data_IF_902449149649
#
_entry.id   IF_902449149649
#
_cell.length_a   1.000
_cell.length_b   1.000
_cell.length_c   1.000
_cell.angle_alpha   90.00
_cell.angle_beta   90.00
_cell.angle_gamma   90.00
#
_symmetry.space_group_name_H-M   'P 1'
#
loop_
_entity.id
_entity.type
_entity.pdbx_description
1 polymer ?
#
# COMPACT_ATOMS: atom_id res chain seq x y z
N UNK A 1 31.85 57.51 -40.45
CA UNK A 1 32.71 56.53 -39.23
C UNK A 1 30.84 56.33 -38.40
N UNK A 2 30.17 57.97 -38.05
CA UNK A 2 29.10 58.03 -37.18
C UNK A 2 27.84 56.69 -37.35
N UNK A 3 27.33 56.95 -39.39
CA UNK A 3 26.16 55.92 -39.52
C UNK A 3 26.72 54.80 -39.40
N UNK A 4 27.69 53.91 -39.62
CA UNK A 4 28.34 52.70 -38.89
C UNK A 4 28.04 52.44 -37.44
N UNK A 5 28.55 53.52 -36.71
CA UNK A 5 28.21 53.07 -35.41
C UNK A 5 26.67 52.70 -34.83
N UNK A 6 25.81 53.69 -35.67
CA UNK A 6 24.97 53.69 -35.64
C UNK A 6 24.39 52.89 -35.71
N UNK A 7 24.49 51.72 -36.96
CA UNK A 7 23.44 50.68 -37.64
C UNK A 7 24.45 49.41 -36.77
N UNK A 8 25.48 49.69 -35.86
CA UNK A 8 25.67 48.59 -35.31
C UNK A 8 25.11 48.51 -33.63
N UNK A 9 24.43 49.64 -33.69
CA UNK A 9 24.22 49.61 -32.03
C UNK A 9 22.64 49.34 -32.45
N UNK A 10 22.01 49.90 -33.31
CA UNK A 10 20.30 49.57 -33.80
C UNK A 10 20.64 47.58 -33.98
N UNK A 11 21.35 47.21 -34.25
CA UNK A 11 21.59 45.57 -34.70
C UNK A 11 21.86 44.85 -33.70
N UNK A 12 22.61 45.73 -32.53
CA UNK A 12 22.86 44.99 -31.46
C UNK A 12 21.35 45.08 -30.33
N UNK A 13 20.87 46.33 -30.39
CA UNK A 13 19.38 46.37 -29.45
C UNK A 13 18.83 45.64 -30.47
N UNK A 14 18.86 45.09 -31.30
CA UNK A 14 17.33 44.34 -32.04
C UNK A 14 18.17 42.89 -31.62
N UNK A 15 19.14 42.58 -31.84
CA UNK A 15 19.34 41.17 -30.91
C UNK A 15 18.95 41.23 -29.24
N UNK A 16 19.45 42.02 -28.70
CA UNK A 16 18.79 41.86 -27.44
C UNK A 16 17.67 41.78 -27.45
N UNK A 17 16.66 42.29 -27.92
CA UNK A 17 14.98 42.58 -28.35
C UNK A 17 14.50 40.70 -28.64
N UNK A 18 15.74 40.49 -29.79
CA UNK A 18 15.12 38.79 -29.95
C UNK A 18 15.84 37.74 -29.23
N UNK A 19 16.71 37.84 -27.89
CA UNK A 19 16.96 36.76 -27.04
C UNK A 19 15.46 36.41 -25.70
N UNK A 20 14.65 36.12 -26.71
CA UNK A 20 14.03 35.60 -25.53
C UNK A 20 14.49 34.69 -24.69
N UNK A 21 14.48 35.04 -23.55
CA UNK A 21 14.67 34.52 -22.45
C UNK A 21 13.42 33.18 -22.39
N UNK A 22 13.97 32.14 -23.06
CA UNK A 22 12.88 30.99 -22.69
C UNK A 22 13.81 30.02 -21.19
N UNK A 23 13.13 30.86 -20.79
CA UNK A 23 12.56 30.37 -19.26
C UNK A 23 11.55 29.17 -19.29
N UNK A 24 12.64 27.82 -19.36
CA UNK A 24 12.48 26.64 -19.11
C UNK A 24 11.90 26.72 -17.63
N UNK A 25 10.62 26.77 -17.01
CA UNK A 25 9.92 26.43 -16.52
C UNK A 25 10.38 25.08 -16.39
N UNK A 26 11.32 24.33 -16.08
CA UNK A 26 11.82 22.76 -15.37
C UNK A 26 10.58 22.70 -14.63
N UNK A 27 9.49 21.70 -14.67
CA UNK A 27 8.02 21.65 -14.26
C UNK A 27 9.32 20.96 -12.65
N UNK A 28 8.90 21.42 -11.64
CA UNK A 28 9.57 21.03 -10.24
C UNK A 28 8.38 19.14 -10.12
N UNK A 29 8.85 18.46 -10.56
CA UNK A 29 7.76 17.17 -9.93
C UNK A 29 7.14 18.03 -8.97
N UNK A 30 6.21 17.18 -8.28
CA UNK A 30 5.70 16.91 -7.31
C UNK A 30 6.59 16.15 -6.01
N UNK A 31 6.87 16.85 -5.06
CA UNK A 31 7.78 16.86 -3.64
C UNK A 31 6.85 17.31 -2.49
N UNK A 32 7.57 16.69 -1.64
CA UNK A 32 6.86 17.23 -0.08
C UNK A 32 7.98 17.42 1.12
N UNK A 33 8.04 18.15 1.84
CA UNK A 33 8.71 18.28 3.13
C UNK A 33 9.12 17.67 4.01
N UNK A 34 9.66 16.18 3.71
CA UNK A 34 9.66 15.53 4.65
C UNK A 34 11.05 14.63 4.29
N UNK A 35 11.77 14.37 5.39
CA UNK A 35 13.09 13.34 5.02
C UNK A 35 12.90 12.06 4.70
N UNK A 36 11.68 11.17 4.95
CA UNK A 36 10.68 10.24 4.03
C UNK A 36 9.56 10.30 3.78
N UNK A 37 8.59 10.10 2.92
CA UNK A 37 7.73 9.90 2.47
C UNK A 37 7.41 8.56 1.27
N UNK A 38 5.98 8.07 1.45
CA UNK A 38 5.55 7.68 0.53
C UNK A 38 3.79 7.19 0.11
N UNK A 39 3.48 7.31 -0.86
CA UNK A 39 2.04 7.18 -0.90
C UNK A 39 1.35 5.52 -1.45
N UNK A 40 0.80 4.96 -0.65
CA UNK A 40 0.47 3.72 -1.40
C UNK A 40 -1.17 3.95 -1.59
N UNK A 41 -2.10 3.14 -2.43
CA UNK A 41 -3.13 2.70 -3.19
C UNK A 41 -2.94 1.31 -2.38
N UNK A 42 -4.58 1.41 -1.48
CA UNK A 42 -4.76 0.51 -0.03
C UNK A 42 -5.15 -0.75 -0.77
N UNK A 43 -5.86 -0.93 -2.14
CA UNK A 43 -6.04 -2.47 -2.49
C UNK A 43 -5.33 -3.15 -2.96
N UNK A 44 -4.77 -1.87 -3.90
CA UNK A 44 -3.62 -3.32 -4.99
C UNK A 44 -1.99 -3.19 -4.17
N UNK A 45 -1.95 -2.16 -3.53
CA UNK A 45 -0.53 -1.93 -2.25
C UNK A 45 0.70 -1.32 -3.68
N UNK A 46 0.08 -0.71 -4.54
CA UNK A 46 0.76 0.40 -5.80
C UNK A 46 1.18 1.57 -4.96
N UNK A 47 2.48 1.23 -5.22
CA UNK A 47 3.05 2.68 -4.90
C UNK A 47 2.80 4.17 -5.67
N UNK A 48 2.18 5.12 -5.46
CA UNK A 48 1.75 6.32 -6.13
C UNK A 48 3.42 7.27 -6.48
N UNK A 49 3.56 7.18 -5.10
CA UNK A 49 4.68 8.26 -4.62
C UNK A 49 5.50 8.13 -3.84
N UNK A 50 6.91 8.14 -3.70
CA UNK A 50 8.30 7.27 -3.06
C UNK A 50 8.70 8.55 -2.62
N UNK A 51 10.05 9.00 -1.95
CA UNK A 51 10.98 9.94 -1.36
C UNK A 51 11.53 9.15 -0.26
N UNK A 52 13.09 8.51 -0.61
CA UNK A 52 13.49 7.60 0.70
C UNK A 52 13.06 7.02 1.20
N UNK A 53 11.96 6.20 0.40
CA UNK A 53 11.08 5.28 1.47
C UNK A 53 11.51 4.22 1.95
N UNK A 54 12.77 3.85 1.81
CA UNK A 54 13.44 2.72 2.29
C UNK A 54 14.37 3.44 3.64
N UNK A 55 14.29 4.54 3.75
CA UNK A 55 15.41 5.46 4.48
C UNK A 55 14.90 4.44 5.85
N UNK A 56 15.75 3.92 6.62
CA UNK A 56 15.91 3.55 8.29
C UNK A 56 15.88 4.90 8.86
N UNK A 57 14.93 5.13 9.73
CA UNK A 57 14.53 5.94 10.58
C UNK A 57 14.03 5.69 12.09
N UNK A 58 14.08 6.52 12.76
CA UNK A 58 13.15 6.21 14.07
C UNK A 58 11.73 6.21 13.67
N UNK A 59 10.73 5.40 14.21
CA UNK A 59 9.31 5.91 14.43
C UNK A 59 8.59 6.62 15.27
N UNK A 60 9.20 6.95 16.34
CA UNK A 60 8.32 7.33 17.83
C UNK A 60 7.19 6.30 17.55
N UNK A 61 6.22 7.17 18.10
CA UNK A 61 4.70 6.08 18.21
C UNK A 61 4.03 5.74 16.99
N UNK A 62 4.60 5.54 15.82
CA UNK A 62 3.98 5.53 14.59
C UNK A 62 4.32 3.22 14.72
N UNK A 63 5.16 3.32 15.57
CA UNK A 63 5.40 1.60 16.16
C UNK A 63 4.32 0.94 16.12
N UNK A 64 3.37 1.64 17.21
CA UNK A 64 2.09 1.23 17.68
C UNK A 64 1.11 0.46 16.74
N UNK A 65 1.83 0.63 15.36
CA UNK A 65 1.44 0.40 14.03
C UNK A 65 0.95 -1.31 14.19
N UNK A 66 2.36 -1.76 14.80
CA UNK A 66 2.40 -3.39 14.49
C UNK A 66 1.78 -3.77 15.82
N UNK A 67 2.14 -2.92 16.83
CA UNK A 67 1.03 -3.66 18.29
C UNK A 67 -0.32 -3.63 17.53
N UNK A 68 -0.88 -2.88 17.10
CA UNK A 68 -2.14 -2.88 16.41
C UNK A 68 -2.57 -4.09 15.89
N UNK A 69 -1.34 -4.08 14.96
CA UNK A 69 -1.67 -5.26 13.91
C UNK A 69 -1.58 -6.94 14.81
N UNK A 70 -0.86 -7.03 15.81
CA UNK A 70 -0.88 -8.17 16.05
C UNK A 70 -1.45 -8.19 16.91
N UNK A 71 -2.43 -7.21 17.79
CA UNK A 71 -3.42 -7.52 18.60
C UNK A 71 -4.65 -7.37 17.99
N UNK A 72 -5.03 -7.26 16.43
CA UNK A 72 -6.25 -7.89 15.48
C UNK A 72 -5.83 -8.64 15.16
N UNK A 73 -4.89 -8.96 14.72
CA UNK A 73 -4.59 -10.76 14.49
C UNK A 73 -4.88 -11.76 15.64
N UNK A 74 -4.91 -11.34 16.46
CA UNK A 74 -4.85 -12.03 17.66
C UNK A 74 -6.64 -11.95 18.10
N UNK A 75 -7.26 -11.27 17.85
CA UNK A 75 -8.68 -10.67 17.70
C UNK A 75 -9.68 -11.60 16.74
N UNK A 76 -9.23 -11.64 15.64
CA UNK A 76 -9.43 -12.55 14.38
C UNK A 76 -9.32 -13.86 14.66
N UNK A 77 -8.12 -13.99 15.06
CA UNK A 77 -8.27 -15.83 15.59
C UNK A 77 -8.55 -16.27 16.60
N UNK A 78 -9.67 -15.31 17.19
CA UNK A 78 -10.11 -15.73 18.52
C UNK A 78 -9.45 -15.80 19.86
N UNK A 79 -8.46 -15.70 19.73
CA UNK A 79 -7.05 -15.56 20.97
C UNK A 79 -7.36 -14.29 21.95
N UNK A 80 -7.91 -13.46 21.74
CA UNK A 80 -8.60 -12.06 22.25
C UNK A 80 -9.69 -12.19 21.86
N UNK A 81 -10.12 -11.15 23.14
CA UNK A 81 -11.71 -10.80 22.81
C UNK A 81 -11.52 -8.79 23.20
N UNK A 82 -12.54 -8.19 22.55
CA UNK A 82 -12.43 -6.78 22.97
C UNK A 82 -12.81 -6.41 24.18
N UNK A 83 -14.20 -7.59 24.80
CA UNK A 83 -14.17 -7.64 26.41
C UNK A 83 -13.60 -8.35 27.01
N UNK A 84 -12.35 -8.90 26.82
CA UNK A 84 -11.20 -9.11 27.60
C UNK A 84 -10.35 -8.37 29.14
N UNK A 85 -10.68 -8.65 30.20
CA UNK A 85 -10.43 -7.60 31.71
C UNK A 85 -8.64 -7.61 31.29
N UNK A 86 -8.49 -6.74 30.91
CA UNK A 86 -6.66 -6.31 30.87
C UNK A 86 -6.57 -5.73 31.97
N UNK A 87 -5.28 -6.79 33.04
CA UNK A 87 -5.07 -5.85 34.17
C UNK A 87 -2.80 -5.48 33.58
N UNK A 88 -3.55 -3.67 34.16
CA UNK A 88 -2.20 -2.82 34.37
C UNK A 88 -1.37 -3.74 34.71
N UNK A 89 -0.20 -3.95 34.62
CA UNK A 89 0.92 -4.11 35.72
C UNK A 89 1.52 -2.82 35.53
N UNK A 90 2.52 -3.21 37.11
CA UNK A 90 3.42 -1.45 37.07
C UNK A 90 4.26 -1.41 36.07
N UNK A 91 4.76 -2.10 35.47
CA UNK A 91 5.64 -1.91 34.45
C UNK A 91 4.91 -0.80 32.94
N UNK A 92 3.52 -1.48 32.73
CA UNK A 92 2.69 -0.38 32.00
C UNK A 92 2.30 1.09 32.75
N UNK A 93 2.21 1.26 33.86
CA UNK A 93 2.11 2.23 35.07
C UNK A 93 3.58 3.12 35.06
N UNK A 94 4.78 2.76 35.22
CA UNK A 94 5.58 3.37 34.93
C UNK A 94 5.73 3.98 34.04
N UNK A 95 5.32 3.79 32.46
CA UNK A 95 5.90 4.10 31.12
C UNK A 95 5.72 5.41 31.19
N UNK A 96 6.59 6.60 30.63
CA UNK A 96 6.61 8.02 30.36
C UNK A 96 6.13 8.49 29.12
N UNK A 97 5.83 9.47 28.84
CA UNK A 97 5.12 10.13 27.22
C UNK A 97 4.28 10.61 27.54
N UNK A 98 3.58 10.05 25.92
CA UNK A 98 1.72 10.02 25.83
C UNK A 98 1.18 8.80 27.23
N UNK A 99 0.08 9.08 27.84
CA UNK A 99 -0.46 8.11 28.55
C UNK A 99 -1.64 8.17 28.53
N UNK A 100 -2.86 7.11 29.02
CA UNK A 100 -3.89 7.55 29.54
C UNK A 100 -4.03 7.37 30.73
N UNK A 101 -2.68 7.46 31.83
CA UNK A 101 -2.50 7.24 33.13
C UNK A 101 -3.43 6.13 34.07
N UNK A 102 -2.88 4.97 33.67
CA UNK A 102 -3.64 3.84 33.99
C UNK A 102 -3.15 3.46 35.34
N UNK A 103 -3.50 2.96 36.19
CA UNK A 103 -2.66 2.73 37.61
C UNK A 103 -2.41 1.39 37.59
N UNK A 104 -1.51 0.60 37.95
CA UNK A 104 -1.35 -0.65 38.66
C UNK A 104 -2.64 -1.73 39.26
N UNK A 105 -2.81 -2.49 39.08
CA UNK A 105 -3.94 -3.62 39.20
C UNK A 105 -5.49 -2.97 39.18
N UNK A 106 -5.40 -1.95 38.04
CA UNK A 106 -6.58 -1.40 37.21
C UNK A 106 -6.99 -2.37 36.37
N UNK A 107 -8.12 -2.55 36.24
CA UNK A 107 -8.48 -3.81 34.98
C UNK A 107 -9.48 -2.91 33.70
N UNK A 108 -8.98 -3.40 32.80
CA UNK A 108 -10.30 -2.16 30.91
C UNK A 108 -9.87 -3.44 30.48
N UNK A 109 -11.70 -3.33 29.77
CA UNK A 109 -11.51 -3.88 28.73
C UNK A 109 -10.53 -3.94 27.74
N UNK A 110 -9.83 -4.82 26.79
CA UNK A 110 -9.06 -4.77 25.99
C UNK A 110 -9.39 -3.25 25.26
N UNK A 111 -10.76 -2.87 23.98
CA UNK A 111 -11.27 -2.61 23.55
C UNK A 111 -11.00 -0.63 24.00
N UNK A 112 -11.08 -0.61 25.02
CA UNK A 112 -10.55 0.71 25.88
C UNK A 112 -9.00 1.02 25.74
N UNK A 113 -8.60 0.06 26.03
CA UNK A 113 -6.66 0.15 25.81
C UNK A 113 -6.48 -0.13 24.49
N UNK A 114 -7.33 -0.56 23.39
CA UNK A 114 -6.95 -0.34 22.15
C UNK A 114 -7.60 1.14 21.81
N UNK A 115 -8.27 1.59 22.51
CA UNK A 115 -8.80 3.36 22.00
C UNK A 115 -7.77 4.18 22.30
N UNK A 116 -7.05 3.77 23.63
CA UNK A 116 -6.50 4.62 23.87
C UNK A 116 -5.28 4.41 23.38
N UNK A 117 -4.65 3.82 22.91
CA UNK A 117 -3.45 3.23 21.70
C UNK A 117 -3.88 4.21 20.69
N UNK A 118 -5.05 4.12 20.11
CA UNK A 118 -5.02 4.89 18.86
C UNK A 118 -5.40 6.39 18.88
N UNK A 119 -5.80 6.64 19.76
CA UNK A 119 -6.31 8.23 19.60
C UNK A 119 -5.35 8.84 20.63
N UNK A 120 -5.14 8.82 22.09
CA UNK A 120 -4.03 9.53 22.43
C UNK A 120 -2.64 8.95 22.80
N UNK A 121 -2.66 7.76 21.75
CA UNK A 121 -0.92 7.13 21.61
C UNK A 121 -0.34 6.81 23.02
N UNK A 122 -1.38 6.16 23.78
CA UNK A 122 -1.06 6.17 25.53
C UNK A 122 -0.03 4.51 25.27
N UNK A 123 0.92 5.16 26.37
CA UNK A 123 2.28 4.32 26.00
C UNK A 123 2.13 3.05 27.09
N UNK A 124 1.09 3.26 28.49
CA UNK A 124 0.85 2.64 29.53
C UNK A 124 -0.18 1.40 28.69
N UNK A 125 -0.80 2.02 27.98
CA UNK A 125 -2.11 0.84 27.54
C UNK A 125 -1.20 0.13 26.19
N UNK A 126 -0.83 0.66 25.67
CA UNK A 126 0.18 -0.31 24.55
C UNK A 126 1.09 -1.45 25.24
N UNK A 127 1.42 -1.23 26.39
CA UNK A 127 2.38 -1.86 26.80
C UNK A 127 1.23 -3.21 27.89
N UNK A 128 0.56 -2.75 28.40
CA UNK A 128 -0.97 -3.50 29.04
C UNK A 128 -1.33 -4.71 27.66
N UNK A 129 -1.64 -3.76 26.50
CA UNK A 129 -2.25 -4.80 25.59
C UNK A 129 -0.93 -5.96 25.23
N UNK A 130 0.06 -4.88 25.01
CA UNK A 130 1.57 -6.16 24.61
C UNK A 130 2.23 -7.36 25.47
N UNK A 131 1.66 -7.04 26.58
CA UNK A 131 1.49 -7.86 28.12
C UNK A 131 0.23 -9.23 27.90
N UNK A 132 -0.80 -8.22 27.70
CA UNK A 132 -1.87 -9.45 27.30
C UNK A 132 -1.78 -10.24 26.60
N UNK A 133 -1.09 -10.18 25.46
CA UNK A 133 -1.32 -10.45 24.04
C UNK A 133 0.15 -11.73 23.88
N UNK A 134 0.95 -11.83 24.71
CA UNK A 134 2.40 -11.60 24.25
C UNK A 134 3.00 -12.10 25.82
N UNK A 135 2.29 -12.36 26.51
CA UNK A 135 2.43 -12.48 28.27
C UNK A 135 3.85 -12.04 29.04
N UNK A 136 4.24 -10.77 28.16
CA UNK A 136 5.01 -9.93 28.52
C UNK A 136 5.79 -9.12 27.44
N UNK A 137 6.23 -7.44 27.78
CA UNK A 137 6.35 -6.55 26.21
C UNK A 137 7.62 -7.76 25.62
N UNK A 138 8.27 -8.44 26.22
CA UNK A 138 9.66 -8.98 25.62
C UNK A 138 9.49 -10.04 24.75
N UNK A 139 8.27 -10.85 24.88
CA UNK A 139 7.62 -11.01 24.10
C UNK A 139 6.91 -11.17 23.07
N UNK A 140 6.31 -10.23 23.19
CA UNK A 140 5.36 -9.45 22.31
C UNK A 140 6.50 -8.54 21.37
N UNK A 141 7.51 -8.05 21.47
CA UNK A 141 8.66 -7.79 20.64
C UNK A 141 9.46 -8.58 19.93
N UNK A 142 9.66 -9.81 20.20
CA UNK A 142 9.60 -11.02 19.75
C UNK A 142 9.07 -10.97 18.53
N UNK A 143 7.44 -11.11 18.40
CA UNK A 143 6.36 -11.54 17.98
C UNK A 143 6.14 -10.10 16.92
N UNK A 144 6.89 -9.07 17.42
CA UNK A 144 6.55 -7.45 16.44
C UNK A 144 7.78 -7.66 15.06
N UNK A 145 9.04 -8.33 15.44
CA UNK A 145 10.13 -8.40 14.43
C UNK A 145 10.05 -9.90 14.05
N UNK A 146 9.25 -10.89 14.47
CA UNK A 146 8.67 -12.21 13.52
C UNK A 146 8.57 -11.69 12.76
N UNK A 147 7.05 -11.15 12.73
CA UNK A 147 5.71 -10.39 12.09
C UNK A 147 6.24 -9.55 10.65
N UNK A 148 7.17 -8.75 11.25
CA UNK A 148 7.85 -7.74 10.28
C UNK A 148 8.85 -8.59 9.49
N UNK A 149 9.48 -9.95 9.57
CA UNK A 149 10.00 -10.92 8.76
C UNK A 149 8.61 -11.21 7.75
N UNK A 150 7.94 -11.73 7.98
CA UNK A 150 6.51 -12.37 7.44
C UNK A 150 5.95 -11.88 6.41
N UNK A 151 5.87 -10.25 7.22
CA UNK A 151 5.53 -9.22 6.27
C UNK A 151 6.72 -8.64 5.25
N UNK A 152 7.75 -9.09 4.89
CA UNK A 152 9.12 -8.92 4.40
C UNK A 152 9.31 -7.54 4.84
N UNK A 153 9.34 -6.84 5.70
CA UNK A 153 9.68 -5.30 6.25
C UNK A 153 11.58 -5.74 6.37
N UNK A 154 11.42 -5.24 4.99
CA UNK A 154 13.55 -5.35 5.64
C UNK A 154 14.28 -4.30 6.20
N UNK A 155 13.68 -3.00 6.46
CA UNK A 155 13.91 -2.11 6.94
C UNK A 155 13.52 -1.48 8.36
N UNK A 156 13.10 -2.60 8.92
CA UNK A 156 12.35 -2.55 10.43
C UNK A 156 12.93 -3.64 11.27
N UNK A 157 13.21 -2.91 12.31
CA UNK A 157 13.61 -3.59 14.20
C UNK A 157 12.88 -3.09 14.98
N UNK A 158 12.16 -3.61 15.62
CA UNK A 158 11.39 -3.14 17.10
C UNK A 158 12.31 -3.65 18.19
N UNK A 159 12.49 -2.72 18.94
CA UNK A 159 13.66 -2.87 20.84
C UNK A 159 12.27 -3.12 21.86
N UNK A 160 11.22 -2.10 21.58
CA UNK A 160 9.66 -1.62 22.33
C UNK A 160 8.86 -1.66 21.45
N UNK A 161 7.31 -1.59 22.14
CA UNK A 161 6.26 -1.67 21.87
C UNK A 161 5.77 -0.19 21.17
N UNK A 162 6.57 0.60 21.62
CA UNK A 162 6.09 2.21 22.05
C UNK A 162 6.88 2.86 21.17
N UNK A 163 7.86 2.70 20.61
CA UNK A 163 8.58 3.70 19.75
C UNK A 163 9.27 4.28 20.47
N UNK A 164 9.74 4.30 22.22
CA UNK A 164 10.18 5.73 22.97
C UNK A 164 11.79 5.04 22.63
N UNK A 165 12.37 6.43 22.38
CA UNK A 165 14.08 5.88 22.31
C UNK A 165 14.93 5.62 23.09
N UNK A 166 15.60 4.27 22.76
CA UNK A 166 16.57 3.29 23.82
C UNK A 166 17.32 3.89 23.75
N UNK A 167 18.55 3.42 25.09
CA UNK A 167 20.03 4.02 25.25
C UNK A 167 20.69 3.15 23.94
N UNK A 168 20.06 1.48 24.52
CA UNK A 168 21.25 0.80 23.73
C UNK A 168 19.59 -0.51 22.92
N UNK A 169 20.75 -0.68 21.87
CA UNK A 169 19.73 -1.57 20.76
C UNK A 169 19.40 -0.32 19.74
N UNK A 170 18.71 -0.79 18.30
CA UNK A 170 18.41 0.41 16.70
C UNK A 170 17.03 -0.13 16.73
N UNK A 171 15.99 0.67 17.26
CA UNK A 171 15.28 0.77 16.73
C UNK A 171 14.94 2.07 15.37
N UNK A 172 14.00 1.12 14.28
CA UNK A 172 14.19 1.84 13.75
C UNK A 172 12.85 1.27 12.60
N UNK A 173 12.71 2.26 11.58
CA UNK A 173 11.25 1.63 9.98
C UNK A 173 11.48 2.13 8.85
N UNK A 174 11.23 1.78 7.88
CA UNK A 174 10.94 2.81 6.71
C UNK A 174 9.59 3.70 6.77
N UNK A 175 9.55 4.34 6.09
CA UNK A 175 8.29 5.03 4.88
C UNK A 175 7.26 3.94 4.65
N UNK A 176 8.03 3.02 3.91
CA UNK A 176 7.65 1.96 3.08
C UNK A 176 7.02 0.71 3.77
N UNK A 177 7.58 0.67 4.91
CA UNK A 177 7.27 -0.54 5.94
C UNK A 177 6.26 -0.40 6.56
N UNK A 178 6.54 1.09 7.04
CA UNK A 178 5.04 1.81 7.97
C UNK A 178 3.91 1.66 6.81
N UNK A 179 4.39 1.94 5.68
CA UNK A 179 2.73 1.96 4.62
C UNK A 179 1.98 0.36 4.75
N UNK A 180 3.14 -0.41 4.48
CA UNK A 180 2.59 -2.02 4.08
C UNK A 180 2.21 -2.61 5.69
N UNK A 181 2.58 -2.10 6.54
CA UNK A 181 2.00 -2.38 8.09
C UNK A 181 0.45 -1.61 8.55
N UNK A 182 0.65 -0.66 7.80
CA UNK A 182 -0.58 0.36 8.03
C UNK A 182 -2.08 -0.42 6.98
N UNK A 183 -1.23 -0.89 6.34
CA UNK A 183 -2.34 -1.50 5.10
C UNK A 183 -2.98 -3.19 5.41
N UNK A 184 -1.84 -3.64 6.05
CA UNK A 184 -2.33 -5.00 6.60
C UNK A 184 -3.35 -4.59 7.60
N UNK A 185 -2.89 -3.62 8.82
CA UNK A 185 -3.42 -3.46 9.82
C UNK A 185 -5.10 -2.92 9.43
N UNK A 186 -5.25 -2.47 8.63
CA UNK A 186 -6.35 -2.00 7.92
C UNK A 186 -7.08 -2.98 6.86
N UNK A 187 -6.61 -3.85 6.82
CA UNK A 187 -7.09 -4.79 5.96
C UNK A 187 -7.63 -6.08 7.04
N UNK A 188 -6.90 -6.30 7.77
CA UNK A 188 -7.25 -7.05 9.21
C UNK A 188 -7.96 -6.82 9.67
N UNK A 189 -8.08 -5.39 10.08
CA UNK A 189 -9.14 -4.99 11.32
C UNK A 189 -9.95 -3.90 10.92
N UNK A 190 -10.55 -3.59 9.53
CA UNK A 190 -10.79 -2.33 9.38
C UNK A 190 -12.04 -1.42 10.32
N UNK A 191 -12.68 -2.03 11.28
CA UNK A 191 -13.14 -1.88 12.75
C UNK A 191 -12.25 -0.63 13.34
N UNK A 192 -11.27 -0.84 13.19
CA UNK A 192 -10.51 0.62 13.66
C UNK A 192 -10.60 1.66 13.02
N UNK A 193 -10.80 1.63 12.27
CA UNK A 193 -10.99 2.86 11.44
C UNK A 193 -12.60 3.64 12.28
N UNK A 194 -12.73 2.97 12.63
CA UNK A 194 -14.29 3.21 13.23
C UNK A 194 -13.80 4.19 14.62
N UNK A 195 -12.67 4.30 15.41
CA UNK A 195 -12.06 4.53 16.87
C UNK A 195 -10.96 5.81 15.86
N UNK A 196 -10.47 5.36 14.85
CA UNK A 196 -9.09 6.40 14.57
C UNK A 196 -9.76 7.46 13.71
N UNK A 197 -11.24 7.86 13.67
CA UNK A 197 -11.99 8.47 12.78
C UNK A 197 -12.35 9.65 13.25
N UNK A 198 -12.27 9.39 14.87
CA UNK A 198 -12.69 10.02 15.93
C UNK A 198 -12.26 11.47 16.36
N UNK A 199 -11.92 12.25 16.45
CA UNK A 199 -11.20 13.51 17.61
C UNK A 199 -11.62 13.36 18.54
N UNK A 200 -12.45 12.63 19.09
CA UNK A 200 -13.02 12.16 20.69
C UNK A 200 -13.68 10.87 21.48
N UNK A 201 -13.08 9.92 22.13
CA UNK A 201 -13.89 9.08 22.46
C UNK A 201 -13.71 8.93 24.04
N UNK A 202 -14.57 8.24 24.41
CA UNK A 202 -14.37 7.64 25.99
C UNK A 202 -14.19 6.14 26.25
N UNK A 203 -13.25 6.11 27.62
CA UNK A 203 -13.00 4.94 27.92
C UNK A 203 -13.49 5.28 29.62
N UNK A 204 -13.15 3.21 30.03
CA UNK A 204 -13.54 3.90 31.37
C UNK A 204 -15.18 4.05 31.73
N UNK A 205 -16.05 2.97 30.96
CA UNK A 205 -17.61 3.13 30.93
C UNK A 205 -17.54 4.34 30.92
N UNK A 206 -17.17 5.22 29.75
CA UNK A 206 -17.74 6.67 29.32
C UNK A 206 -16.80 8.09 30.78
N UNK A 207 -16.23 7.46 31.38
CA UNK A 207 -15.90 8.08 32.54
C UNK A 207 -14.72 8.99 32.17
N UNK A 208 -13.72 8.64 31.57
CA UNK A 208 -12.44 9.15 31.07
C UNK A 208 -13.04 9.58 29.35
N UNK A 209 -12.32 10.88 29.28
CA UNK A 209 -12.43 11.56 27.71
C UNK A 209 -11.18 11.14 27.21
N UNK A 210 -10.76 10.99 26.23
CA UNK A 210 -9.82 10.81 25.20
C UNK A 210 -9.54 11.40 23.55
N UNK A 211 -8.50 11.97 23.56
CA UNK A 211 -8.16 12.98 22.03
C UNK A 211 -7.50 12.53 21.36
N UNK A 212 -7.62 12.20 20.17
CA UNK A 212 -6.68 12.31 19.04
C UNK A 212 -5.36 13.12 19.04
N UNK A 213 -4.30 12.15 19.14
CA UNK A 213 -3.32 12.66 18.42
C UNK A 213 -3.31 13.23 16.73
N UNK A 214 -3.93 12.68 15.96
CA UNK A 214 -3.82 13.18 14.39
C UNK A 214 -4.81 14.29 14.46
N UNK A 215 -4.33 15.36 14.25
CA UNK A 215 -4.92 16.12 13.35
C UNK A 215 -4.97 16.15 11.94
N UNK A 216 -4.92 15.62 11.08
CA UNK A 216 -5.36 15.06 9.90
C UNK A 216 -6.81 15.01 9.54
N UNK A 217 -7.20 14.00 10.82
CA UNK A 217 -8.49 13.68 11.19
C UNK A 217 -9.72 14.73 11.28
N UNK A 218 -10.72 15.33 10.71
CA UNK A 218 -11.31 16.89 10.74
C UNK A 218 -10.89 17.84 10.39
N UNK A 219 -9.31 17.61 9.50
CA UNK A 219 -8.89 18.80 8.86
C UNK A 219 -8.82 18.59 7.50
N UNK A 220 -8.38 17.06 6.95
CA UNK A 220 -8.68 16.90 5.31
C UNK A 220 -9.77 15.53 5.52
N UNK A 221 -10.86 16.18 4.15
CA UNK A 221 -11.78 15.63 3.88
C UNK A 221 -11.67 13.62 3.80
N UNK A 222 -12.13 12.91 4.41
CA UNK A 222 -12.07 11.73 4.16
C UNK A 222 -10.89 11.25 4.82
N UNK A 223 -10.14 11.47 5.54
CA UNK A 223 -9.41 10.89 6.68
C UNK A 223 -10.00 10.68 7.70
N UNK A 224 -9.61 9.36 8.27
CA UNK A 224 -10.20 8.17 9.19
C UNK A 224 -8.61 7.82 9.75
N UNK A 225 -7.73 7.90 9.81
CA UNK A 225 -6.54 7.55 10.22
C UNK A 225 -5.11 8.10 10.07
N UNK A 226 -3.92 7.41 10.51
CA UNK A 226 -3.97 6.41 11.36
C UNK A 226 -3.20 6.55 12.91
N UNK A 227 -1.85 6.73 12.35
CA UNK A 227 -1.02 7.11 13.71
C UNK A 227 0.15 8.09 13.21
N UNK A 228 -0.16 9.02 14.43
CA UNK A 228 1.04 10.14 14.54
C UNK A 228 2.23 9.42 15.86
N UNK A 229 3.55 9.38 15.44
CA UNK A 229 4.63 9.76 16.34
C UNK A 229 5.37 11.08 16.59
N UNK A 230 6.22 11.57 17.40
CA UNK A 230 6.76 12.40 17.79
C UNK A 230 7.99 11.92 18.91
N UNK A 231 9.31 12.15 18.83
CA UNK A 231 10.57 11.70 19.63
C UNK A 231 11.23 13.14 19.25
N UNK A 232 12.38 13.73 20.30
CA UNK A 232 13.56 14.27 19.76
C UNK A 232 14.31 13.88 18.14
N UNK A 233 14.28 12.77 18.30
CA UNK A 233 15.08 11.86 17.55
C UNK A 233 14.21 11.69 16.13
N UNK A 234 12.98 11.51 15.98
CA UNK A 234 12.06 11.05 15.30
C UNK A 234 11.51 12.40 14.72
N UNK A 235 11.89 13.28 15.12
CA UNK A 235 10.90 14.36 14.99
C UNK A 235 9.04 13.92 14.64
N UNK A 236 8.62 14.84 13.17
CA UNK A 236 7.13 14.87 13.34
C UNK A 236 6.63 13.82 12.39
N UNK A 237 6.18 12.66 12.77
CA UNK A 237 5.65 11.07 11.89
C UNK A 237 4.43 11.59 11.65
N UNK A 238 3.62 10.87 10.60
CA UNK A 238 2.36 10.77 10.48
C UNK A 238 1.91 9.51 9.65
N UNK A 239 1.66 8.35 9.80
CA UNK A 239 0.98 7.77 9.02
C UNK A 239 -0.34 7.74 8.98
N UNK A 240 -0.97 8.44 7.40
CA UNK A 240 -2.45 8.84 7.34
C UNK A 240 -3.08 8.02 6.79
N UNK A 241 -4.59 7.96 6.44
CA UNK A 241 -5.06 7.33 5.68
C UNK A 241 -6.72 8.11 5.03
N UNK A 242 -6.86 7.86 4.30
CA UNK A 242 -7.99 9.21 3.80
C UNK A 242 -8.78 8.14 2.44
N UNK A 243 -10.17 8.24 2.27
CA UNK A 243 -10.97 7.22 1.22
C UNK A 243 -11.50 8.53 0.95
N UNK A 244 -12.24 8.49 -0.44
CA UNK A 244 -12.91 9.02 -1.24
C UNK A 244 -13.30 7.99 -2.28
N UNK A 245 -15.01 7.94 -2.06
CA UNK A 245 -15.70 6.82 -2.84
C UNK A 245 -14.88 5.37 -2.96
N UNK A 246 -14.50 4.74 -3.36
CA UNK A 246 -14.64 3.27 -3.72
C UNK A 246 -12.55 3.72 -3.28
N UNK A 247 -12.22 4.82 -3.19
CA UNK A 247 -10.24 4.47 -3.40
C UNK A 247 -9.89 4.98 -2.02
N UNK A 248 -8.82 4.24 -1.44
CA UNK A 248 -8.36 4.61 -0.02
C UNK A 248 -6.94 4.74 -0.44
N UNK A 249 -6.17 5.81 0.11
CA UNK A 249 -4.74 6.07 0.22
C UNK A 249 -4.02 5.90 1.39
N UNK A 250 -3.19 5.51 1.44
CA UNK A 250 -1.86 5.40 3.26
C UNK A 250 -0.70 6.52 2.54
N UNK A 251 -0.69 7.51 3.08
CA UNK A 251 0.46 8.69 3.26
C UNK A 251 1.07 8.34 4.53
N UNK A 252 2.50 7.82 4.27
CA UNK A 252 3.01 8.26 5.27
C UNK A 252 4.07 9.21 5.21
N UNK A 253 4.79 10.29 6.50
CA UNK A 253 5.60 11.20 6.05
C UNK A 253 6.44 11.21 7.68
N UNK A 254 7.91 10.92 7.31
CA UNK A 254 9.10 10.87 8.63
C UNK A 254 9.21 11.96 8.67
N UNK A 255 9.66 13.03 9.77
CA UNK A 255 10.87 13.22 9.98
C UNK A 255 11.05 14.50 9.61
N UNK A 256 9.12 15.12 9.81
CA UNK A 256 9.05 16.44 9.24
C UNK A 256 9.24 17.62 10.40
N UNK A 257 9.32 18.86 10.11
CA UNK A 257 10.27 20.03 11.13
C UNK A 257 9.28 20.08 12.16
N UNK A 258 7.86 20.40 12.21
CA UNK A 258 6.72 20.56 12.92
C UNK A 258 5.87 19.78 12.86
N UNK A 259 4.68 19.85 14.29
CA UNK A 259 3.41 19.11 13.83
C UNK A 259 2.36 19.62 12.79
N UNK A 260 2.42 20.55 12.27
CA UNK A 260 1.85 21.08 11.42
C UNK A 260 2.17 20.44 9.96
N UNK A 261 3.17 21.08 9.78
CA UNK A 261 4.22 20.07 8.44
C UNK A 261 3.63 18.65 8.77
N UNK A 262 4.10 18.08 8.90
CA UNK A 262 3.59 16.32 9.33
C UNK A 262 2.10 16.53 7.83
N UNK A 263 0.92 17.14 8.84
CA UNK A 263 0.16 17.11 8.57
C UNK A 263 -0.33 17.64 7.09
N UNK A 264 0.07 19.02 7.36
CA UNK A 264 -0.14 19.24 5.75
C UNK A 264 0.56 18.71 4.30
N UNK A 265 2.07 18.12 5.09
CA UNK A 265 2.74 17.04 3.88
C UNK A 265 2.01 16.07 3.23
N UNK A 266 0.95 15.10 4.47
CA UNK A 266 0.16 14.30 4.12
C UNK A 266 -0.82 14.48 3.26
N UNK A 267 -1.29 15.54 3.63
CA UNK A 267 -2.65 16.06 3.07
C UNK A 267 -2.13 16.71 1.53
N UNK A 268 -0.92 17.05 1.20
CA UNK A 268 -0.40 17.53 0.13
C UNK A 268 -0.37 15.85 -0.82
N UNK A 269 0.50 15.02 0.18
CA UNK A 269 0.27 13.85 -0.25
C UNK A 269 -0.88 13.17 -1.13
N UNK A 270 -1.53 13.21 -0.12
CA UNK A 270 -3.38 12.52 -0.26
C UNK A 270 -3.55 13.01 -1.38
N UNK A 271 -4.03 14.32 -1.61
CA UNK A 271 -4.13 15.18 -3.14
C UNK A 271 -3.57 14.74 -4.38
N UNK A 272 -1.93 14.83 -4.35
CA UNK A 272 -1.84 14.43 -5.41
C UNK A 272 -2.20 13.08 -5.66
N UNK A 273 -2.19 12.05 -4.72
CA UNK A 273 -3.13 10.30 -5.43
C UNK A 273 -4.27 10.81 -6.21
N UNK A 274 -5.30 11.64 -5.11
CA UNK A 274 -6.67 11.48 -5.27
C UNK A 274 -6.62 12.02 -6.63
N UNK A 275 -5.63 13.33 -7.26
CA UNK A 275 -6.13 14.40 -8.28
C UNK A 275 -5.10 13.61 -9.45
N UNK A 276 -4.06 12.88 -9.71
CA UNK A 276 -3.39 12.45 -10.33
C UNK A 276 -3.22 11.33 -11.29
N UNK A 277 -3.90 10.58 -9.54
CA UNK A 277 -4.28 9.12 -10.05
C UNK A 277 -5.61 8.98 -10.38
N UNK A 278 -6.17 7.85 -11.19
CA UNK A 278 -7.64 7.39 -11.24
C UNK A 278 -7.70 5.45 -11.75
N UNK A 279 -8.41 4.95 -11.29
CA UNK A 279 -8.82 3.84 -11.55
C UNK A 279 -9.53 3.55 -12.39
N UNK A 280 -8.63 3.07 -13.60
CA UNK A 280 -9.13 2.75 -14.81
C UNK A 280 -9.41 1.29 -14.94
N UNK A 281 -10.87 1.08 -15.60
CA UNK A 281 -10.75 -0.02 -16.30
C UNK A 281 -9.64 -0.45 -17.36
N UNK A 282 -8.77 -1.53 -17.66
CA UNK A 282 -7.70 -2.17 -18.68
C UNK A 282 -8.41 -3.18 -19.62
N UNK A 283 -9.53 -3.85 -18.77
CA UNK A 283 -9.65 -4.90 -19.39
C UNK A 283 -10.96 -5.84 -19.26
N UNK A 284 -12.50 -5.91 -19.45
CA UNK A 284 -13.38 -6.50 -18.71
C UNK A 284 -13.55 -8.00 -18.82
N UNK A 285 -14.00 -9.01 -18.03
CA UNK A 285 -14.54 -9.99 -18.17
C UNK A 285 -14.79 -10.55 -19.21
N UNK A 286 -14.32 -11.95 -19.24
CA UNK A 286 -14.41 -12.76 -20.50
C UNK A 286 -14.49 -12.16 -22.02
N UNK A 287 -13.11 -11.37 -21.91
CA UNK A 287 -12.74 -10.45 -23.41
C UNK A 287 -12.19 -11.48 -23.81
N UNK A 288 -12.26 -11.99 -24.86
CA UNK A 288 -11.56 -12.99 -26.34
C UNK A 288 -10.14 -12.47 -26.26
N UNK A 289 -9.59 -13.15 -26.01
CA UNK A 289 -8.17 -12.92 -26.46
C UNK A 289 -7.04 -13.54 -27.82
N UNK A 290 -7.38 -14.61 -27.61
CA UNK A 290 -6.41 -15.86 -28.61
C UNK A 290 -6.79 -17.00 -28.75
N UNK A 291 -6.65 -18.11 -29.83
CA UNK A 291 -6.96 -19.23 -29.31
C UNK A 291 -5.84 -20.32 -29.02
N UNK A 292 -5.87 -21.44 -28.60
CA UNK A 292 -4.67 -22.23 -27.56
C UNK A 292 -4.94 -23.45 -28.62
N UNK A 293 -4.28 -24.18 -29.02
CA UNK A 293 -3.74 -25.45 -29.64
C UNK A 293 -4.16 -26.22 -28.74
N UNK A 294 -5.33 -27.60 -28.96
CA UNK A 294 -5.42 -28.56 -27.88
C UNK A 294 -5.20 -29.84 -28.41
N UNK A 295 -3.76 -30.36 -27.90
CA UNK A 295 -3.09 -31.36 -28.15
C UNK A 295 -4.04 -32.82 -27.74
N UNK A 296 -4.40 -33.49 -28.50
CA UNK A 296 -5.22 -34.92 -28.55
C UNK A 296 -6.79 -34.53 -28.54
N UNK A 297 -6.90 -33.10 -28.69
CA UNK A 297 -8.46 -32.77 -29.04
C UNK A 297 -9.40 -32.90 -30.15
N UNK A 298 -10.67 -33.81 -29.98
CA UNK A 298 -11.74 -33.36 -31.15
C UNK A 298 -11.44 -31.72 -31.73
N UNK A 299 -11.34 -31.01 -31.41
CA UNK A 299 -10.92 -29.44 -31.79
C UNK A 299 -9.29 -29.70 -31.62
N UNK A 300 -8.81 -29.00 -32.75
CA UNK A 300 -7.73 -28.49 -32.76
C UNK A 300 -7.16 -27.40 -31.63
N UNK A 301 -8.24 -26.40 -31.43
CA UNK A 301 -7.95 -25.22 -30.85
C UNK A 301 -9.02 -24.89 -29.84
N UNK A 302 -8.97 -24.32 -28.69
CA UNK A 302 -9.90 -23.78 -27.80
C UNK A 302 -9.56 -22.42 -27.66
N UNK A 303 -11.07 -21.37 -27.93
CA UNK A 303 -10.91 -19.89 -27.91
C UNK A 303 -10.68 -19.75 -26.54
N UNK A 304 -9.68 -18.76 -26.29
CA UNK A 304 -9.32 -18.29 -24.44
C UNK A 304 -9.69 -16.26 -24.01
N UNK A 305 -10.41 -16.73 -22.92
CA UNK A 305 -10.75 -15.23 -22.43
C UNK A 305 -9.94 -14.72 -21.00
N UNK A 306 -10.40 -13.87 -20.70
CA UNK A 306 -9.70 -13.13 -19.19
C UNK A 306 -11.31 -14.09 -18.31
N UNK A 307 -10.26 -14.34 -17.43
CA UNK A 307 -11.56 -15.14 -16.41
C UNK A 307 -12.36 -14.13 -15.78
N UNK A 308 -11.41 -12.69 -15.15
CA UNK A 308 -12.06 -11.77 -15.02
C UNK A 308 -11.77 -10.61 -15.51
N UNK A 309 -12.24 -9.36 -15.29
CA UNK A 309 -12.00 -8.04 -15.18
C UNK A 309 -10.77 -7.40 -14.67
N UNK A 310 -9.91 -6.57 -15.01
CA UNK A 310 -8.81 -6.06 -14.66
C UNK A 310 -8.95 -4.30 -14.47
N UNK A 311 -8.27 -3.83 -13.53
CA UNK A 311 -8.64 -2.51 -13.27
C UNK A 311 -7.24 -2.00 -12.79
N UNK A 312 -6.75 -1.15 -12.79
CA UNK A 312 -5.53 -0.73 -12.54
C UNK A 312 -5.84 0.75 -11.67
N UNK A 313 -4.83 1.33 -10.91
CA UNK A 313 -4.86 2.74 -10.36
C UNK A 313 -3.44 3.19 -11.56
N UNK A 314 -4.06 4.14 -12.23
CA UNK A 314 -2.38 4.87 -12.93
C UNK A 314 -3.09 6.49 -13.14
N UNK A 315 -1.76 6.72 -13.53
CA UNK A 315 -1.32 8.27 -13.58
C UNK A 315 -2.20 8.82 -14.43
N UNK A 316 -3.10 9.91 -14.33
CA UNK A 316 -4.11 10.35 -15.23
C UNK A 316 -2.67 10.60 -17.21
N UNK A 317 -3.47 10.50 -18.01
CA UNK A 317 -2.83 11.26 -19.54
C UNK A 317 -1.87 9.78 -19.69
N UNK A 318 -1.75 8.87 -18.83
CA UNK A 318 -0.75 7.94 -19.15
C UNK A 318 -1.21 6.59 -19.56
N UNK A 319 -2.31 6.61 -20.02
CA UNK A 319 -3.34 5.03 -20.45
C UNK A 319 -3.04 4.62 -21.96
N UNK A 320 -2.21 5.40 -22.48
CA UNK A 320 -1.95 4.42 -23.39
C UNK A 320 -0.10 4.19 -23.16
N UNK A 321 0.46 4.39 -22.18
CA UNK A 321 1.17 4.38 -21.75
C UNK A 321 1.38 2.61 -21.14
N UNK A 322 0.27 2.42 -21.01
CA UNK A 322 -0.11 0.58 -20.47
C UNK A 322 -0.36 -0.26 -21.69
N UNK A 323 1.09 -1.00 -21.20
CA UNK A 323 0.91 -2.13 -22.38
C UNK A 323 0.38 -3.34 -21.55
N UNK A 324 0.14 -4.29 -22.64
CA UNK A 324 -0.22 -5.88 -22.54
C UNK A 324 0.63 -6.78 -22.94
N UNK A 325 1.56 -7.53 -22.38
CA UNK A 325 1.86 -8.53 -22.16
C UNK A 325 1.36 -9.77 -22.17
N UNK A 326 1.09 -10.50 -23.52
CA UNK A 326 -0.17 -11.79 -23.24
C UNK A 326 0.83 -12.70 -23.02
N UNK A 327 0.93 -13.87 -22.15
CA UNK A 327 1.35 -14.93 -22.15
C UNK A 327 0.62 -16.08 -22.01
N UNK A 328 0.64 -16.84 -22.93
CA UNK A 328 -0.24 -18.02 -23.45
C UNK A 328 0.50 -19.31 -23.14
N UNK A 329 -0.18 -20.38 -22.98
CA UNK A 329 0.37 -21.63 -22.90
C UNK A 329 0.35 -22.02 -23.75
N UNK A 330 1.59 -22.46 -24.56
CA UNK A 330 1.54 -23.03 -25.82
C UNK A 330 0.91 -24.09 -26.76
N UNK A 331 0.44 -24.69 -26.03
CA UNK A 331 -0.56 -25.57 -26.05
C UNK A 331 -1.80 -26.17 -24.57
N UNK A 332 -2.43 -26.57 -24.92
CA UNK A 332 -3.44 -27.52 -23.89
C UNK A 332 -3.33 -29.23 -23.63
N UNK A 333 -3.73 -29.68 -23.01
CA UNK A 333 -3.95 -31.30 -23.30
C UNK A 333 -5.42 -31.84 -22.92
N UNK A 334 -6.16 -32.38 -23.91
CA UNK A 334 -7.18 -32.95 -23.59
C UNK A 334 -7.89 -34.22 -23.01
N UNK A 335 -8.79 -33.85 -22.27
CA UNK A 335 -10.04 -33.18 -22.39
C UNK A 335 -9.53 -31.77 -21.74
N UNK A 336 -9.92 -30.66 -22.34
CA UNK A 336 -10.03 -29.80 -21.79
C UNK A 336 -11.59 -28.83 -21.16
N UNK A 337 -11.36 -28.39 -20.24
CA UNK A 337 -12.96 -27.84 -19.59
C UNK A 337 -13.26 -26.49 -19.63
N UNK A 338 -13.93 -25.97 -19.81
CA UNK A 338 -14.17 -24.38 -19.87
C UNK A 338 -14.15 -24.25 -18.44
N UNK A 339 -13.12 -23.13 -18.09
CA UNK A 339 -12.59 -22.49 -16.95
C UNK A 339 -10.96 -23.22 -16.82
N UNK A 340 -10.36 -24.03 -17.35
CA UNK A 340 -9.14 -24.35 -17.70
C UNK A 340 -8.49 -23.26 -17.80
N UNK A 341 -6.99 -23.64 -16.47
CA UNK A 341 -6.25 -22.16 -17.28
C UNK A 341 -5.22 -22.02 -18.54
N UNK A 342 -5.24 -21.30 -19.29
CA UNK A 342 -4.67 -21.31 -20.44
C UNK A 342 -3.45 -20.16 -20.84
N UNK A 343 -2.71 -19.25 -19.37
CA UNK A 343 -2.37 -18.17 -19.34
C UNK A 343 -2.97 -17.19 -18.80
N UNK A 344 -2.26 -16.11 -19.27
CA UNK A 344 -1.93 -14.72 -18.07
C UNK A 344 -1.99 -13.19 -19.10
N UNK A 345 -2.72 -12.34 -18.89
CA UNK A 345 -2.44 -10.99 -19.26
C UNK A 345 -1.33 -10.29 -18.38
N UNK A 346 -0.53 -9.87 -18.15
CA UNK A 346 0.22 -8.80 -17.51
C UNK A 346 0.76 -7.22 -17.51
N UNK A 347 0.16 -6.64 -17.07
CA UNK A 347 0.00 -5.02 -17.48
C UNK A 347 0.98 -4.50 -16.71
N UNK A 348 2.17 -3.77 -18.01
CA UNK A 348 2.90 -3.19 -17.00
C UNK A 348 2.82 -1.40 -17.85
N UNK A 349 3.46 -0.78 -17.26
CA UNK A 349 3.74 0.55 -17.27
C UNK A 349 4.78 0.78 -18.54
N UNK A 350 4.87 1.56 -19.38
CA UNK A 350 5.86 1.58 -20.56
C UNK A 350 7.49 2.07 -19.75
N UNK A 351 7.61 2.73 -18.99
CA UNK A 351 8.15 3.64 -17.84
C UNK A 351 9.04 2.65 -16.50
N UNK A 352 8.12 1.72 -16.76
CA UNK A 352 8.22 0.88 -15.44
C UNK A 352 7.75 -0.72 -15.61
N UNK A 353 8.44 -1.04 -16.41
CA UNK A 353 7.97 -2.49 -17.41
C UNK A 353 8.71 -3.66 -16.15
N UNK A 354 9.17 -3.48 -15.12
CA UNK A 354 9.55 -4.41 -14.06
C UNK A 354 8.75 -4.46 -12.92
N UNK A 355 7.70 -3.69 -13.29
CA UNK A 355 6.81 -3.60 -11.62
C UNK A 355 5.35 -3.80 -12.77
N UNK A 356 4.39 -4.81 -12.62
CA UNK A 356 3.27 -4.93 -13.07
C UNK A 356 2.80 -4.08 -12.03
N UNK A 357 1.64 -3.53 -12.89
CA UNK A 357 0.36 -2.80 -12.43
C UNK A 357 -0.28 -4.04 -11.66
N UNK A 358 -0.44 -4.98 -12.41
CA UNK A 358 -1.23 -6.60 -12.05
C UNK A 358 -1.48 -7.60 -13.43
N UNK A 359 -1.80 -8.68 -12.56
CA UNK A 359 -2.31 -9.44 -14.46
C UNK A 359 -3.56 -10.07 -14.40
N UNK A 360 -3.98 -11.01 -14.91
CA UNK A 360 -5.55 -11.26 -15.29
C UNK A 360 -5.08 -12.87 -15.96
N UNK A 361 -5.99 -14.21 -15.16
CA UNK A 361 -5.43 -14.89 -16.03
C UNK A 361 -6.66 -15.78 -17.25
N UNK A 362 -5.94 -16.16 -17.87
CA UNK A 362 -6.99 -16.52 -19.04
C UNK A 362 -6.97 -17.99 -19.07
N UNK A 363 -8.61 -18.19 -19.55
CA UNK A 363 -9.14 -19.62 -19.16
C UNK A 363 -10.26 -19.85 -20.83
N UNK A 364 -9.86 -21.18 -20.93
CA UNK A 364 -10.46 -22.11 -22.21
C UNK A 364 -12.11 -21.82 -21.75
N UNK A 365 -12.54 -21.19 -22.91
CA UNK A 365 -14.23 -20.42 -22.73
C UNK A 365 -15.03 -21.57 -23.40
N UNK A 366 -14.52 -23.04 -23.94
CA UNK A 366 -15.30 -23.78 -24.58
C UNK A 366 -14.28 -25.10 -23.57
N UNK A 367 -15.55 -26.42 -23.58
CA UNK A 367 -14.87 -28.10 -23.10
C UNK A 367 -14.39 -28.46 -25.06
N UNK A 368 -13.34 -29.07 -24.90
CA UNK A 368 -12.35 -29.78 -26.27
C UNK A 368 -12.38 -31.15 -24.99
N UNK A 369 -13.44 -31.94 -26.07
CA UNK A 369 -13.11 -33.64 -25.14
C UNK A 369 -11.84 -34.11 -26.28
N UNK A 370 -11.31 -35.69 -25.76
CA UNK A 370 -10.53 -36.15 -26.48
C UNK A 370 -11.20 -36.33 -27.62
N UNK A 371 -10.29 -36.62 -28.69
CA UNK A 371 -10.08 -37.24 -30.19
C UNK A 371 -10.51 -38.99 -30.31
N UNK A 372 -11.51 -38.95 -30.82
CA UNK A 372 -11.42 -40.78 -30.81
C UNK A 372 -10.86 -41.20 -31.81
N UNK A 373 -10.75 -43.12 -31.77
CA UNK A 373 -9.71 -43.15 -32.56
C UNK A 373 -9.80 -42.85 -34.18
N UNK A 374 -10.91 -42.52 -34.60
CA UNK A 374 -11.69 -42.72 -35.67
C UNK A 374 -11.19 -40.85 -36.45
N UNK A 375 -11.08 -40.16 -35.67
CA UNK A 375 -10.85 -38.62 -35.72
C UNK A 375 -9.25 -38.69 -35.82
N UNK A 376 -8.86 -39.38 -34.99
CA UNK A 376 -7.10 -39.22 -34.62
C UNK A 376 -6.59 -40.18 -36.17
N UNK A 377 -7.21 -41.39 -36.83
CA UNK A 377 -7.14 -42.28 -37.63
C UNK A 377 -7.20 -40.77 -39.61
N UNK A 378 -8.28 -40.15 -39.32
CA UNK A 378 -8.84 -39.31 -40.66
C UNK A 378 -7.55 -38.12 -40.63
N UNK A 379 -7.65 -37.63 -39.15
CA UNK A 379 -6.42 -36.64 -39.57
C UNK A 379 -5.23 -37.02 -39.99
N UNK A 380 -4.42 -37.87 -39.24
CA UNK A 380 -3.37 -38.85 -40.27
C UNK A 380 -2.95 -38.75 -41.79
N UNK A 381 -4.38 -39.33 -41.90
CA UNK A 381 -4.65 -39.57 -43.58
C UNK A 381 -4.74 -38.25 -44.32
N UNK A 382 -5.14 -37.15 -43.56
CA UNK A 382 -5.07 -35.86 -44.48
C UNK A 382 -3.66 -35.46 -44.52
N UNK A 383 -3.49 -35.63 -43.14
CA UNK A 383 -1.70 -34.52 -43.08
C UNK A 383 -0.81 -35.74 -44.24
N UNK A 384 -1.06 -36.65 -44.09
CA UNK A 384 0.12 -37.71 -44.84
C UNK A 384 -0.41 -37.19 -46.23
N UNK A 385 -1.71 -36.95 -46.77
CA UNK A 385 -1.96 -36.82 -48.28
C UNK A 385 -1.26 -35.06 -48.35
N UNK A 386 -2.04 -34.02 -47.80
CA UNK A 386 -1.23 -33.25 -48.11
C UNK A 386 -0.08 -32.79 -47.85
N UNK A 387 0.62 -33.61 -47.26
CA UNK A 387 2.55 -33.94 -47.12
C UNK A 387 2.91 -33.83 -48.68
N UNK A 388 2.12 -34.35 -49.48
CA UNK A 388 2.16 -34.67 -50.93
C UNK A 388 2.22 -33.26 -52.11
N UNK A 389 1.44 -32.52 -51.21
CA UNK A 389 1.22 -31.49 -52.08
C UNK A 389 1.92 -29.93 -51.65
N UNK A 390 2.55 -29.88 -50.67
CA UNK A 390 3.10 -28.90 -49.92
C UNK A 390 4.58 -29.28 -50.54
N UNK A 391 4.76 -28.61 -51.69
CA UNK A 391 6.32 -28.76 -52.00
C UNK A 391 6.21 -26.89 -52.91
#
# INVERSE_FOLDING_TARGET
MLNLKRNISLLLIVLILFSTNVVFAQSQGFDVEAKSAILMEFETGQILFRKNENLELPPASITKIMTLLLTAEAIEEGKASLDDQVEVSSFAESMGGSQAWLAEGETYPLKDLLKAVVLPSANDACVAVAEHIGGTEQNFVRMMNRRAKDLGLEHTHFVNTTGLPVEHGEHYTSAHDIAVMARELIQTYPKLLEWSSNRVDYIKNESLRIYTTNNLVGHYPGADGLKTGWTEKAEYCLAGTAQRGERRLISVVMKTDSQNARVEQSAELLDYGFKAFYKANLIGPQNKISQVAVKGGKQLEVPVATAQGFSAVIKRGTKELVKRRVEVTDKLEAPVKKGDKAGKIVFVHEDDPENPLGEVELVATKNVEKANIFVRIFRWLKDFIMGFFKK
#
